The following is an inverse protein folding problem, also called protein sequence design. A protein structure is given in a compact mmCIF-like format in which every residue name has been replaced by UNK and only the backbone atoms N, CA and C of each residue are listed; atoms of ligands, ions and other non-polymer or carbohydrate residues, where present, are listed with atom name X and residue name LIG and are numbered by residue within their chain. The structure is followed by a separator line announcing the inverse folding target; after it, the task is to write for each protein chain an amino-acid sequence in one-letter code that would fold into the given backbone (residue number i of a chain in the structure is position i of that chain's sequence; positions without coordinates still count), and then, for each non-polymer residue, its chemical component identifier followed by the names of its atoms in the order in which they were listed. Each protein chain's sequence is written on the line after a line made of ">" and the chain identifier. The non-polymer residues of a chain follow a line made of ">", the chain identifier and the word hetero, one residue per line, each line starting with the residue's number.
data_IF_902323558358
#
_entry.id   IF_902323558358
#
_cell.length_a   1.000
_cell.length_b   1.000
_cell.length_c   1.000
_cell.angle_alpha   90.00
_cell.angle_beta   90.00
_cell.angle_gamma   90.00
#
_symmetry.space_group_name_H-M   'P 1'
#
loop_
_entity.id
_entity.type
_entity.pdbx_description
1 polymer ?
#
# COMPACT_ATOMS: atom_id res chain seq x y z
N UNK A 1 -7.10 12.41 -3.00
CA UNK A 1 -6.18 10.83 -3.53
C UNK A 1 -6.84 10.31 -2.82
N UNK A 2 -7.32 8.97 -4.43
CA UNK A 2 -7.99 7.94 -4.25
C UNK A 2 -9.35 7.95 -4.09
N UNK A 3 -10.16 9.13 -4.29
CA UNK A 3 -11.49 9.71 -4.74
C UNK A 3 -12.29 9.12 -5.53
N UNK A 4 -11.36 8.65 -6.73
CA UNK A 4 -11.92 7.66 -7.67
C UNK A 4 -11.55 5.91 -8.09
N UNK A 5 -11.01 5.82 -6.89
CA UNK A 5 -10.67 4.17 -6.87
C UNK A 5 -9.20 4.00 -7.52
N UNK A 6 -9.15 2.80 -7.04
CA UNK A 6 -7.66 2.44 -8.25
C UNK A 6 -7.34 2.41 -10.01
N UNK A 7 -8.81 2.44 -10.06
CA UNK A 7 -9.35 1.97 -11.95
C UNK A 7 -9.27 2.91 -12.21
N UNK A 8 -9.31 3.53 -13.42
CA UNK A 8 -10.09 3.95 -14.99
C UNK A 8 -10.24 3.04 -15.78
N UNK A 9 -11.48 3.00 -16.45
CA UNK A 9 -11.89 2.38 -18.13
C UNK A 9 -10.99 2.87 -19.22
N UNK A 10 -10.29 1.62 -20.22
CA UNK A 10 -9.71 2.14 -21.04
C UNK A 10 -10.19 1.00 -21.63
N UNK A 11 -10.88 1.20 -23.16
CA UNK A 11 -10.63 0.44 -24.27
C UNK A 11 -11.81 -0.72 -23.64
N UNK A 12 -12.87 0.03 -22.87
CA UNK A 12 -13.75 -1.06 -22.24
C UNK A 12 -13.15 -2.13 -21.30
N UNK A 13 -12.01 -1.83 -20.78
CA UNK A 13 -11.56 -2.85 -19.43
C UNK A 13 -10.95 -1.68 -18.50
N UNK A 14 -10.99 -2.30 -17.10
CA UNK A 14 -10.61 -1.66 -16.04
C UNK A 14 -9.33 -1.68 -15.94
N UNK A 15 -8.58 -0.78 -15.67
CA UNK A 15 -6.86 -0.57 -15.90
C UNK A 15 -6.62 0.10 -15.02
N UNK A 16 -5.00 0.47 -13.66
CA UNK A 16 -4.91 0.78 -12.92
C UNK A 16 -4.59 2.10 -13.24
N UNK A 17 -5.11 3.62 -12.34
CA UNK A 17 -4.46 4.74 -13.26
C UNK A 17 -3.38 5.11 -12.90
N UNK A 18 -2.72 5.81 -14.40
CA UNK A 18 -0.83 5.30 -14.36
C UNK A 18 -0.42 6.34 -13.35
N UNK A 19 -0.75 7.40 -12.53
CA UNK A 19 0.02 8.36 -11.85
C UNK A 19 -0.02 7.54 -10.73
N UNK A 20 -0.69 6.73 -10.13
CA UNK A 20 -0.49 5.65 -8.95
C UNK A 20 0.64 4.42 -9.00
N UNK A 21 1.36 4.64 -10.25
CA UNK A 21 2.30 3.71 -10.83
C UNK A 21 3.58 4.65 -10.89
N UNK A 22 3.52 5.94 -10.99
CA UNK A 22 4.56 7.00 -11.49
C UNK A 22 4.49 8.46 -11.17
N UNK A 23 3.71 9.27 -11.04
CA UNK A 23 3.81 10.73 -10.25
C UNK A 23 3.50 10.52 -8.79
N UNK A 24 2.14 10.06 -8.58
CA UNK A 24 1.40 10.22 -7.29
C UNK A 24 2.69 8.31 -6.61
N UNK A 25 3.25 7.92 -6.53
CA UNK A 25 4.01 7.14 -6.27
C UNK A 25 5.54 7.67 -5.88
N UNK A 26 5.72 8.36 -6.86
CA UNK A 26 7.02 9.08 -6.34
C UNK A 26 6.66 10.18 -5.03
N UNK A 27 5.54 11.05 -5.49
CA UNK A 27 5.26 11.89 -4.15
C UNK A 27 4.88 11.42 -2.81
N UNK A 28 4.45 10.63 -3.16
CA UNK A 28 4.59 9.55 -1.90
C UNK A 28 5.66 9.22 -0.86
N UNK A 29 6.69 8.22 -2.46
CA UNK A 29 7.73 7.76 -1.90
C UNK A 29 8.49 9.04 -0.66
N UNK A 30 8.72 10.61 -1.64
CA UNK A 30 9.43 11.58 -0.93
C UNK A 30 9.04 12.04 0.25
N UNK A 31 7.31 11.92 0.09
CA UNK A 31 6.64 12.41 1.95
C UNK A 31 6.89 10.98 2.79
N UNK A 32 7.60 9.77 2.65
CA UNK A 32 7.88 8.63 3.78
C UNK A 32 9.52 8.91 4.17
N UNK A 33 9.88 9.52 2.81
CA UNK A 33 11.64 9.31 3.24
C UNK A 33 11.90 10.43 3.87
N UNK A 34 11.57 11.91 3.72
CA UNK A 34 11.11 13.10 4.54
C UNK A 34 10.92 12.55 5.85
N UNK A 35 10.11 11.92 6.32
CA UNK A 35 9.45 11.65 7.37
C UNK A 35 10.20 10.57 8.09
N UNK A 36 11.23 9.96 7.76
CA UNK A 36 12.28 9.31 8.62
C UNK A 36 11.65 7.75 8.22
N UNK A 37 11.04 7.79 7.23
CA UNK A 37 10.71 5.86 6.70
C UNK A 37 11.71 5.29 6.59
N UNK A 38 12.33 3.98 6.56
CA UNK A 38 13.47 3.22 6.24
C UNK A 38 12.86 2.35 5.31
N UNK A 39 14.06 2.09 4.01
CA UNK A 39 13.41 1.50 2.99
C UNK A 39 13.19 -0.39 3.82
N UNK A 40 14.26 -0.71 4.95
CA UNK A 40 13.74 -1.81 5.17
C UNK A 40 12.23 -2.24 5.85
N UNK A 41 12.10 -0.89 6.48
CA UNK A 41 10.43 -1.43 6.57
C UNK A 41 9.67 -1.14 5.98
N UNK A 42 9.51 -0.36 4.82
CA UNK A 42 8.78 -0.53 3.47
C UNK A 42 9.01 -1.66 2.99
N UNK A 43 9.94 -2.43 2.90
CA UNK A 43 10.08 -3.57 2.07
C UNK A 43 9.18 -4.61 2.73
N UNK A 44 9.64 -4.69 4.23
CA UNK A 44 9.11 -5.13 5.29
C UNK A 44 7.36 -5.32 5.28
N UNK A 45 6.76 -4.38 5.11
CA UNK A 45 5.46 -4.02 5.41
C UNK A 45 4.85 -4.26 3.50
N UNK A 46 5.51 -3.99 2.53
CA UNK A 46 5.46 -4.70 1.18
C UNK A 46 5.14 -5.89 0.85
N UNK A 47 6.32 -6.77 1.76
CA UNK A 47 6.22 -8.72 1.75
C UNK A 47 5.04 -8.62 2.62
N UNK A 48 4.88 -8.17 3.63
CA UNK A 48 3.24 -8.63 4.47
C UNK A 48 1.81 -8.30 3.78
N UNK A 49 2.10 -7.33 2.57
CA UNK A 49 0.87 -7.08 2.46
C UNK A 49 0.76 -7.98 1.12
N UNK A 50 1.41 -8.28 0.53
CA UNK A 50 2.30 -9.59 -0.46
C UNK A 50 1.43 -10.84 0.19
N UNK A 51 2.13 -11.01 1.36
CA UNK A 51 1.46 -12.12 2.08
C UNK A 51 0.09 -12.26 2.55
N UNK A 52 -0.36 -11.06 2.22
CA UNK A 52 -1.99 -11.16 2.79
C UNK A 52 -2.57 -11.72 1.60
N UNK A 53 -2.21 -10.98 0.32
CA UNK A 53 -3.08 -11.43 -0.79
C UNK A 53 -2.98 -12.81 -1.62
N UNK A 54 -1.22 -13.38 -1.08
CA UNK A 54 -1.36 -14.57 -1.55
C UNK A 54 -2.47 -15.55 -0.39
N UNK A 55 -2.03 -15.09 0.65
CA UNK A 55 -3.20 -16.38 1.40
C UNK A 55 -4.94 -16.26 1.44
N UNK A 56 -4.97 -14.97 0.57
CA UNK A 56 -6.35 -14.80 -0.09
C UNK A 56 -6.77 -15.64 -1.13
N UNK A 57 -5.50 -15.77 -2.26
CA UNK A 57 -5.30 -16.19 -3.56
C UNK A 57 -5.83 -17.70 -3.36
N UNK A 58 -5.34 -18.38 -2.08
CA UNK A 58 -5.26 -19.83 -1.46
C UNK A 58 -6.28 -20.12 -0.88
N UNK A 59 -6.99 -19.61 -0.05
CA UNK A 59 -7.89 -19.52 0.91
C UNK A 59 -8.80 -19.33 -0.08
N UNK A 60 -8.95 -18.05 -0.86
CA UNK A 60 -10.14 -17.51 -1.44
C UNK A 60 -11.36 -16.92 -0.73
N UNK A 61 -11.08 -16.46 0.86
CA UNK A 61 -12.19 -16.47 1.87
C UNK A 61 -12.01 -14.37 1.73
N UNK A 62 -12.80 -13.84 1.28
CA UNK A 62 -12.80 -12.83 1.86
C UNK A 62 -12.69 -12.18 3.28
N UNK A 63 -13.19 -12.68 4.30
CA UNK A 63 -13.71 -12.43 5.58
C UNK A 63 -12.03 -12.82 5.66
N UNK A 64 -11.27 -13.85 5.30
CA UNK A 64 -9.91 -14.19 6.15
C UNK A 64 -9.01 -12.87 5.37
N UNK A 65 -9.64 -11.96 4.02
CA UNK A 65 -8.76 -11.04 3.56
C UNK A 65 -8.77 -10.03 4.26
N UNK A 66 -10.40 -9.72 4.64
CA UNK A 66 -10.47 -9.06 5.90
C UNK A 66 -9.70 -8.62 7.40
N UNK A 67 -10.04 -9.60 7.95
CA UNK A 67 -9.31 -9.80 9.08
C UNK A 67 -7.50 -9.72 8.67
N UNK A 68 -7.15 -10.29 8.04
CA UNK A 68 -5.54 -10.06 7.63
C UNK A 68 -5.47 -8.22 7.56
N UNK A 69 -6.48 -7.80 6.63
CA UNK A 69 -6.04 -6.49 6.19
C UNK A 69 -5.84 -5.46 7.47
N UNK A 70 -7.30 -5.95 8.49
CA UNK A 70 -7.74 -5.11 9.79
C UNK A 70 -6.43 -5.27 10.88
N UNK A 71 -5.88 -6.36 10.80
CA UNK A 71 -4.64 -6.74 11.67
C UNK A 71 -3.39 -6.23 11.16
N UNK A 72 -2.68 -6.31 9.75
CA UNK A 72 -2.34 -5.10 9.02
C UNK A 72 -2.39 -3.62 9.62
N UNK A 73 -3.36 -3.19 9.35
CA UNK A 73 -3.53 -2.05 9.91
C UNK A 73 -3.05 -1.18 11.39
N UNK A 74 -3.97 -2.04 12.35
CA UNK A 74 -3.64 -2.50 13.57
C UNK A 74 -2.08 -1.95 14.37
N UNK A 75 -1.39 -3.29 13.43
CA UNK A 75 -0.36 -3.09 13.70
C UNK A 75 0.93 -1.89 13.72
N UNK A 76 0.49 -1.24 12.02
CA UNK A 76 0.92 -0.23 11.99
C UNK A 76 0.44 0.99 13.03
N UNK A 77 -0.71 0.89 13.16
CA UNK A 77 -1.06 2.10 14.68
C UNK A 77 -0.76 2.00 15.40
N UNK A 78 -0.25 0.56 16.15
CA UNK A 78 0.94 0.31 17.54
C UNK A 78 1.90 0.83 16.99
N UNK A 79 2.84 0.46 15.72
CA UNK A 79 4.58 0.98 15.68
C UNK A 79 4.05 2.91 15.86
N UNK A 80 3.38 3.33 15.07
CA UNK A 80 3.14 4.36 15.20
C UNK A 80 3.16 5.41 16.69
N UNK A 81 1.94 4.49 17.72
CA UNK A 81 2.00 5.27 18.70
C UNK A 81 3.34 4.74 19.22
N UNK A 82 4.11 3.58 19.02
CA UNK A 82 4.97 3.78 20.16
C UNK A 82 6.39 4.09 19.19
N UNK A 83 6.65 5.46 18.15
CA UNK A 83 6.81 6.22 17.58
C UNK A 83 8.41 5.64 16.56
N UNK A 84 7.72 4.39 16.51
CA UNK A 84 8.76 3.43 15.67
C UNK A 84 8.47 3.58 14.15
N UNK A 85 7.26 4.07 13.47
CA UNK A 85 7.37 4.41 12.10
C UNK A 85 6.55 5.58 12.31
N UNK A 86 7.03 6.73 11.34
CA UNK A 86 6.24 8.64 10.91
C UNK A 86 4.98 8.06 10.37
N UNK A 87 3.89 9.11 11.18
CA UNK A 87 2.25 8.96 10.70
C UNK A 87 2.28 9.24 9.58
N UNK A 88 3.04 10.17 8.65
CA UNK A 88 2.64 9.27 7.13
C UNK A 88 2.60 8.23 6.82
N UNK A 89 3.33 7.50 7.22
CA UNK A 89 2.66 5.91 6.89
C UNK A 89 1.88 5.17 7.07
N UNK A 90 1.55 5.53 8.58
CA UNK A 90 -0.24 5.42 9.01
C UNK A 90 -1.38 5.61 8.05
N UNK A 91 -0.96 7.25 7.80
CA UNK A 91 -2.14 7.92 7.09
C UNK A 91 -2.00 7.04 5.29
N UNK A 92 -0.67 6.95 4.78
CA UNK A 92 -0.72 6.14 3.41
C UNK A 92 -1.46 4.91 3.49
N UNK A 93 -1.18 4.13 4.59
CA UNK A 93 -1.95 2.98 4.48
C UNK A 93 -3.40 3.04 4.91
N UNK A 94 -4.11 3.92 5.85
CA UNK A 94 -5.10 4.04 6.37
C UNK A 94 -5.64 4.34 5.06
N UNK A 95 -5.53 5.35 3.95
CA UNK A 95 -6.58 5.76 3.07
C UNK A 95 -6.34 4.86 2.16
N UNK A 96 -5.62 3.64 2.08
CA UNK A 96 -5.45 3.05 0.75
C UNK A 96 -6.27 1.70 1.46
N UNK A 97 -6.37 1.29 2.40
CA UNK A 97 -7.43 0.09 3.30
C UNK A 97 -8.37 0.72 2.94
N UNK A 98 -9.15 1.78 3.18
CA UNK A 98 -10.41 2.17 2.81
C UNK A 98 -10.89 1.96 1.36
N UNK A 99 -9.83 2.26 0.86
CA UNK A 99 -10.27 1.42 -0.80
C UNK A 99 -9.84 0.70 -1.12
N UNK A 100 -9.00 -0.28 -0.85
CA UNK A 100 -8.88 -1.46 -1.22
C UNK A 100 -9.31 -2.52 -0.29
N UNK A 101 -10.11 -2.34 0.94
CA UNK A 101 -10.94 -3.26 1.47
C UNK A 101 -12.00 -3.74 0.77
N UNK A 102 -12.79 -2.53 -0.11
CA UNK A 102 -13.82 -2.32 -0.42
C UNK A 102 -14.39 -3.94 -1.36
N UNK A 103 -13.29 -4.31 -2.50
CA UNK A 103 -13.57 -5.53 -2.86
C UNK A 103 -12.08 -6.21 -2.97
N UNK A 104 -11.89 -7.69 -3.20
CA UNK A 104 -10.33 -7.97 -3.45
C UNK A 104 -9.77 -7.16 -4.65
N UNK A 105 -10.04 -7.22 -5.66
CA UNK A 105 -10.06 -6.84 -7.01
C UNK A 105 -9.09 -5.55 -6.80
N UNK A 106 -9.59 -4.58 -5.73
CA UNK A 106 -8.85 -3.38 -5.69
C UNK A 106 -7.87 -3.63 -4.83
N UNK A 107 -7.97 -4.49 -3.76
CA UNK A 107 -6.56 -4.85 -2.97
C UNK A 107 -5.17 -5.86 -4.10
N UNK A 108 -5.91 -6.70 -4.44
CA UNK A 108 -4.55 -6.98 -5.32
C UNK A 108 -4.67 -6.37 -6.43
N UNK A 109 -4.74 -6.09 -7.28
CA UNK A 109 -4.49 -5.12 -8.65
C UNK A 109 -4.66 -3.55 -8.60
N UNK A 110 -5.15 -3.07 -7.63
CA UNK A 110 -4.84 -1.42 -7.00
C UNK A 110 -4.00 -1.49 -6.30
N UNK A 111 -3.79 -1.64 -4.71
CA UNK A 111 -3.19 -1.37 -3.75
C UNK A 111 -1.84 -1.95 -3.94
N UNK A 112 -1.90 -3.34 -4.63
CA UNK A 112 -0.29 -3.94 -4.15
C UNK A 112 0.60 -3.59 -5.37
N UNK A 113 0.10 -2.83 -6.47
CA UNK A 113 0.85 -2.32 -7.45
C UNK A 113 1.30 -0.92 -7.44
N UNK A 114 0.44 -0.05 -6.80
CA UNK A 114 0.09 1.12 -6.28
C UNK A 114 1.69 1.05 -5.22
N UNK A 115 1.22 0.27 -4.15
CA UNK A 115 2.46 0.19 -2.67
C UNK A 115 3.42 -0.01 -3.64
N UNK A 116 3.80 -1.07 -4.43
CA UNK A 116 5.03 -1.72 -5.02
C UNK A 116 5.79 -0.51 -5.90
N UNK A 117 5.23 0.27 -6.44
CA UNK A 117 5.37 1.66 -7.07
C UNK A 117 6.22 2.96 -6.14
N UNK A 118 5.90 2.55 -4.81
CA UNK A 118 6.29 3.87 -4.07
C UNK A 118 7.58 3.21 -3.47
N UNK A 119 7.45 1.72 -3.28
CA UNK A 119 9.08 1.10 -2.68
C UNK A 119 9.74 1.25 -3.42
N UNK A 120 9.94 1.22 -4.91
CA UNK A 120 10.40 1.35 -5.57
C UNK A 120 11.23 2.51 -5.81
N UNK A 121 10.29 3.36 -5.69
CA UNK A 121 10.84 4.95 -5.99
C UNK A 121 11.32 5.24 -4.52
N UNK A 122 10.69 4.60 -3.64
CA UNK A 122 11.45 5.20 -2.35
C UNK A 122 13.38 4.38 -2.39
N UNK A 123 13.12 3.26 -3.10
CA UNK A 123 14.89 2.68 -3.17
C UNK A 123 15.31 3.76 -4.05
N UNK A 124 15.30 4.25 -5.07
CA UNK A 124 15.78 5.51 -6.15
C UNK A 124 16.27 6.14 -5.63
N UNK A 125 15.03 7.26 -4.69
CA UNK A 125 15.54 8.16 -4.00
C UNK A 125 16.08 8.38 -2.95
N UNK A 126 16.17 7.09 -2.01
CA UNK A 126 16.64 7.10 -0.52
C UNK A 126 17.12 6.05 -0.12
N UNK A 127 18.66 6.32 -0.99
CA UNK A 127 19.25 4.88 -1.29
C UNK A 127 19.65 4.26 -0.12
N UNK A 128 19.61 3.17 0.39
CA UNK A 128 20.22 2.26 1.74
C UNK A 128 22.02 3.48 1.96
N UNK A 129 21.58 3.56 3.61
CA UNK A 129 22.91 4.05 3.91
C UNK A 129 23.43 3.00 4.64
#
# INVERSE_FOLDING_TARGET
>A
YLQDGYFEVRDSQPVIRPELLDGLAISIAHTLGQAGMKSVQLRRFLSRARGIESRFAYEGSYHTLLNDVYAFKRDIAYQVGRKLLPEPFQQFINRNIEVASTDPESFRRGFIPHFESVVAYFAYYFREQ
#
